data_IF_033478269771
#
_entry.id   IF_033478269771
#
_cell.length_a   1.000
_cell.length_b   1.000
_cell.length_c   1.000
_cell.angle_alpha   90.00
_cell.angle_beta   90.00
_cell.angle_gamma   90.00
#
_symmetry.space_group_name_H-M   'P 1'
#
loop_
_entity.id
_entity.type
_entity.pdbx_description
1 polymer ?
#
# COMPACT_ATOMS: atom_id res chain seq x y z
N UNK A 1 -6.37 -13.86 27.03
CA UNK A 1 -7.04 -14.05 25.69
C UNK A 1 -6.16 -14.74 24.64
N UNK A 2 -6.36 -16.03 24.55
CA UNK A 2 -5.80 -16.30 23.52
C UNK A 2 -5.91 -15.82 21.83
N UNK A 3 -5.18 -15.10 21.17
CA UNK A 3 -5.30 -14.44 19.56
C UNK A 3 -5.57 -15.89 19.10
N UNK A 4 -6.56 -15.51 18.17
CA UNK A 4 -6.67 -16.91 16.98
C UNK A 4 -5.14 -16.94 16.65
N UNK A 5 -4.70 -18.17 16.02
CA UNK A 5 -3.25 -18.22 15.46
C UNK A 5 -2.92 -17.76 14.25
N UNK A 6 -4.21 -17.24 13.59
CA UNK A 6 -4.00 -16.46 12.33
C UNK A 6 -3.81 -15.45 12.34
N UNK A 7 -4.57 -14.48 13.26
CA UNK A 7 -4.35 -13.23 13.97
C UNK A 7 -2.85 -12.77 14.38
N UNK A 8 -2.22 -13.89 14.97
CA UNK A 8 -0.80 -13.91 15.64
C UNK A 8 0.13 -13.46 14.50
N UNK A 9 -0.06 -14.64 13.63
CA UNK A 9 0.54 -14.35 12.39
C UNK A 9 0.58 -13.17 11.26
N UNK A 10 -0.38 -12.85 11.49
CA UNK A 10 -0.75 -11.84 10.89
C UNK A 10 -0.48 -10.01 11.48
N UNK A 11 -0.58 -10.28 12.85
CA UNK A 11 0.42 -8.96 13.24
C UNK A 11 1.85 -9.45 13.15
N UNK A 12 2.43 -10.75 13.07
CA UNK A 12 3.98 -10.75 12.92
C UNK A 12 4.05 -9.80 11.34
N UNK A 13 3.76 -10.74 10.25
CA UNK A 13 3.71 -10.17 8.54
C UNK A 13 3.12 -9.26 8.43
N UNK A 14 2.03 -8.08 9.24
CA UNK A 14 1.86 -6.65 9.50
C UNK A 14 3.18 -5.69 9.97
N UNK A 15 3.96 -6.52 10.97
CA UNK A 15 4.74 -5.61 11.63
C UNK A 15 6.36 -5.59 11.08
N UNK A 16 6.67 -6.61 9.88
CA UNK A 16 7.47 -7.18 9.19
C UNK A 16 7.34 -6.42 7.79
N UNK A 17 6.33 -6.34 7.58
CA UNK A 17 5.90 -6.14 5.82
C UNK A 17 6.45 -4.91 5.57
N UNK A 18 7.15 -4.50 4.48
CA UNK A 18 7.65 -3.33 4.18
C UNK A 18 7.32 -3.05 2.37
N UNK A 19 6.86 -2.35 2.12
CA UNK A 19 7.06 -2.27 0.64
C UNK A 19 6.65 -0.68 0.58
N UNK A 20 7.74 -0.40 -0.57
CA UNK A 20 8.09 1.03 -1.04
C UNK A 20 7.38 1.46 -2.11
N UNK A 21 7.41 2.95 -2.36
CA UNK A 21 6.22 3.12 -3.75
C UNK A 21 7.47 3.54 -4.17
N UNK A 22 7.36 2.65 -5.26
CA UNK A 22 8.39 2.48 -6.71
C UNK A 22 7.83 3.35 -7.54
N UNK A 23 6.14 3.23 -8.06
CA UNK A 23 6.03 3.67 -9.45
C UNK A 23 5.37 5.41 -9.21
N UNK A 24 5.51 5.94 -10.51
CA UNK A 24 5.36 7.32 -10.41
C UNK A 24 4.37 7.32 -10.97
N UNK A 25 3.02 8.09 -10.86
CA UNK A 25 1.48 8.66 -11.53
C UNK A 25 1.79 9.96 -12.30
N UNK A 26 2.20 10.15 -13.75
CA UNK A 26 2.11 11.42 -14.05
C UNK A 26 0.82 12.00 -13.79
N UNK A 27 0.13 11.49 -13.37
CA UNK A 27 -1.36 12.02 -13.36
C UNK A 27 -1.93 12.60 -11.78
N UNK A 28 -1.14 12.15 -10.95
CA UNK A 28 -1.52 12.18 -9.97
C UNK A 28 0.11 13.48 -8.93
N UNK A 29 0.94 12.69 -9.54
CA UNK A 29 2.08 13.76 -9.36
C UNK A 29 2.87 13.31 -7.95
N UNK A 30 2.83 11.72 -7.71
CA UNK A 30 3.02 11.16 -6.42
C UNK A 30 3.27 9.52 -6.85
N UNK A 31 4.32 9.20 -6.03
CA UNK A 31 4.73 8.10 -6.03
C UNK A 31 3.87 7.04 -5.44
N UNK A 32 3.26 6.00 -5.87
CA UNK A 32 2.86 4.86 -5.06
C UNK A 32 2.90 2.87 -5.40
N UNK A 33 2.58 2.17 -4.62
CA UNK A 33 2.61 1.09 -4.84
C UNK A 33 1.49 0.23 -5.67
N UNK A 34 1.58 -0.34 -6.00
CA UNK A 34 0.47 -1.29 -6.44
C UNK A 34 0.22 -2.80 -6.02
N UNK A 35 -1.06 -3.53 -6.29
CA UNK A 35 -1.33 -4.65 -6.17
C UNK A 35 0.20 -5.74 -6.01
N UNK A 36 0.88 -6.11 -6.94
CA UNK A 36 2.35 -6.59 -7.50
C UNK A 36 3.36 -6.40 -6.38
N UNK A 37 3.28 -4.99 -6.08
CA UNK A 37 5.01 -5.13 -5.40
C UNK A 37 4.23 -5.23 -3.48
N UNK A 38 3.05 -5.35 -3.40
CA UNK A 38 2.49 -5.80 -1.88
C UNK A 38 2.48 -7.02 -2.34
N UNK A 39 2.08 -7.75 -2.91
CA UNK A 39 2.29 -9.34 -3.07
C UNK A 39 3.82 -10.20 -3.25
N UNK A 40 4.82 -9.13 -3.87
CA UNK A 40 5.81 -9.74 -3.63
C UNK A 40 6.53 -9.64 -2.49
N UNK A 41 5.87 -8.47 -2.36
CA UNK A 41 7.04 -8.31 -0.47
C UNK A 41 6.53 -9.33 0.13
N UNK A 42 5.21 -9.04 0.16
CA UNK A 42 4.19 -10.49 1.35
C UNK A 42 4.41 -12.09 1.17
N UNK A 43 4.95 -12.45 0.56
CA UNK A 43 4.99 -13.76 -0.66
C UNK A 43 5.98 -14.53 0.62
N UNK A 44 7.44 -13.87 0.55
CA UNK A 44 8.06 -14.40 1.46
C UNK A 44 8.04 -14.27 2.98
N UNK A 45 7.31 -13.38 3.42
CA UNK A 45 6.48 -13.52 4.85
C UNK A 45 5.44 -14.22 5.14
N UNK A 46 4.78 -14.64 4.13
CA UNK A 46 3.12 -15.46 4.35
C UNK A 46 3.77 -16.68 4.07
N UNK A 47 5.11 -17.26 3.52
CA UNK A 47 5.29 -18.81 3.38
C UNK A 47 6.17 -19.15 4.82
N UNK A 48 6.98 -17.79 5.69
CA UNK A 48 8.13 -17.87 6.65
C UNK A 48 6.67 -18.46 7.48
N UNK A 49 5.67 -17.77 7.87
CA UNK A 49 4.54 -18.11 8.88
C UNK A 49 3.92 -18.92 8.12
N UNK A 50 3.88 -19.75 7.35
CA UNK A 50 2.73 -20.91 6.87
C UNK A 50 1.85 -20.35 6.41
N UNK A 51 1.69 -19.27 5.80
CA UNK A 51 0.13 -18.75 5.58
C UNK A 51 0.41 -18.80 3.73
N UNK A 52 -1.11 -18.83 3.40
CA UNK A 52 -1.65 -18.37 2.15
C UNK A 52 -2.31 -17.30 1.83
N UNK A 53 -1.60 -16.42 0.92
CA UNK A 53 -2.55 -15.35 0.44
C UNK A 53 -2.74 -15.30 -1.23
N UNK A 54 -4.39 -14.56 -0.95
CA UNK A 54 -5.12 -15.37 -2.30
C UNK A 54 -5.71 -13.59 -2.29
N UNK A 55 -6.09 -13.38 -3.48
CA UNK A 55 -6.87 -11.91 -4.14
C UNK A 55 -8.26 -12.75 -4.87
N UNK A 56 -9.59 -12.21 -4.73
CA UNK A 56 -10.33 -12.97 -5.63
C UNK A 56 -11.56 -11.79 -5.76
N UNK A 57 -11.67 -11.40 -6.96
CA UNK A 57 -12.43 -10.56 -7.39
C UNK A 57 -13.86 -10.64 -7.95
N UNK A 58 -14.51 -9.96 -7.04
CA UNK A 58 -16.53 -9.89 -7.67
C UNK A 58 -16.40 -8.19 -8.67
N UNK A 59 -17.58 -8.74 -9.28
CA UNK A 59 -18.04 -7.25 -10.26
C UNK A 59 -19.31 -7.09 -9.26
N UNK A 60 -20.07 -6.12 -8.93
CA UNK A 60 -20.91 -5.54 -8.45
C UNK A 60 -21.45 -4.44 -8.81
N UNK A 61 -22.67 -4.23 -9.46
CA UNK A 61 -23.20 -3.51 -10.27
C UNK A 61 -24.54 -2.93 -9.38
N UNK A 62 -24.59 -1.65 -9.18
CA UNK A 62 -25.35 -1.01 -8.06
C UNK A 62 -26.81 -0.27 -8.66
N UNK A 63 -27.44 -0.37 -8.13
CA UNK A 63 -28.62 0.19 -8.78
C UNK A 63 -28.70 1.42 -9.75
N UNK A 64 -27.94 2.39 -9.38
CA UNK A 64 -27.65 3.16 -10.04
C UNK A 64 -26.36 3.41 -11.21
N UNK A 65 -26.73 2.07 -11.80
CA UNK A 65 -25.63 2.03 -13.07
C UNK A 65 -24.29 1.75 -12.74
N UNK A 66 -23.73 2.31 -11.84
CA UNK A 66 -22.21 2.23 -11.13
C UNK A 66 -21.47 0.30 -11.05
N UNK A 67 -20.43 0.14 -11.99
CA UNK A 67 -19.80 -1.16 -11.77
C UNK A 67 -18.81 -0.92 -10.89
N UNK A 68 -18.43 -2.12 -9.72
CA UNK A 68 -17.58 -1.96 -8.86
C UNK A 68 -16.88 -3.42 -8.81
N UNK A 69 -15.52 -3.24 -9.13
CA UNK A 69 -14.64 -4.29 -8.89
C UNK A 69 -14.53 -4.57 -7.28
N UNK A 70 -14.82 -5.47 -6.28
CA UNK A 70 -14.95 -5.82 -4.94
C UNK A 70 -13.93 -7.26 -5.19
N UNK A 71 -12.06 -6.38 -4.65
CA UNK A 71 -11.39 -7.69 -4.04
C UNK A 71 -11.16 -7.86 -2.80
N UNK A 72 -11.61 -9.36 -2.94
CA UNK A 72 -11.01 -9.93 -1.50
C UNK A 72 -9.79 -10.33 -1.50
N UNK A 73 -8.80 -10.08 -0.32
CA UNK A 73 -7.63 -10.64 -0.18
C UNK A 73 -8.07 -11.11 1.13
N UNK A 74 -7.38 -12.13 1.45
CA UNK A 74 -7.59 -13.24 2.54
C UNK A 74 -6.47 -13.78 2.86
N UNK A 75 -6.03 -13.82 3.97
CA UNK A 75 -4.97 -15.20 4.24
C UNK A 75 -5.17 -15.89 5.01
N UNK A 76 -4.45 -17.08 4.89
CA UNK A 76 -5.20 -18.57 5.76
C UNK A 76 -4.19 -19.06 5.78
N UNK A 77 -4.21 -19.28 6.95
CA UNK A 77 -3.26 -20.34 7.82
C UNK A 77 -2.97 -21.72 7.60
N UNK A 78 -1.86 -22.25 7.10
CA UNK A 78 -2.04 -23.15 6.27
C UNK A 78 -2.24 -24.73 6.56
N UNK A 79 -1.91 -24.80 8.44
CA UNK A 79 -2.58 -25.40 9.23
C UNK A 79 -3.81 -26.05 9.63
N UNK A 80 -3.98 -24.82 10.66
CA UNK A 80 -5.72 -24.70 11.01
C UNK A 80 -6.56 -24.61 10.21
N UNK A 81 -6.38 -23.91 8.65
CA UNK A 81 -7.48 -23.27 7.94
C UNK A 81 -7.96 -22.58 8.21
N UNK A 82 -7.83 -21.75 9.28
CA UNK A 82 -8.35 -20.46 9.62
C UNK A 82 -8.11 -18.95 8.91
N UNK A 83 -8.69 -18.20 8.44
CA UNK A 83 -8.20 -17.26 7.56
C UNK A 83 -9.21 -15.27 8.01
N UNK A 84 -8.27 -14.32 7.93
CA UNK A 84 -8.64 -13.38 8.29
C UNK A 84 -8.70 -12.75 6.36
N UNK A 85 -9.64 -11.83 6.42
CA UNK A 85 -9.74 -11.04 4.80
C UNK A 85 -10.22 -9.72 5.11
N UNK A 86 -10.01 -8.74 4.21
CA UNK A 86 -10.33 -7.65 4.01
C UNK A 86 -10.80 -7.31 2.28
N UNK A 87 -11.57 -6.35 2.39
CA UNK A 87 -11.81 -5.74 1.29
C UNK A 87 -11.59 -4.42 0.60
N UNK A 88 -11.28 -4.69 -0.17
CA UNK A 88 -10.91 -3.15 -1.61
C UNK A 88 -12.07 -2.97 -2.87
N UNK A 89 -12.75 -1.97 -2.70
CA UNK A 89 -13.40 -1.63 -3.94
C UNK A 89 -12.71 -0.14 -4.87
N UNK A 90 -12.72 -0.46 -5.99
CA UNK A 90 -12.98 0.29 -7.25
C UNK A 90 -13.62 0.48 -8.00
N UNK A 91 -14.48 1.63 -8.34
CA UNK A 91 -15.37 1.84 -9.34
C UNK A 91 -14.97 1.94 -10.69
N UNK A 92 -14.89 0.97 -11.41
CA UNK A 92 -15.09 0.50 -13.22
C UNK A 92 -15.66 2.24 -13.70
N UNK A 93 -15.14 2.76 -14.55
CA UNK A 93 -15.02 4.09 -15.04
C UNK A 93 -16.12 3.83 -16.40
N UNK A 94 -17.17 4.34 -16.60
CA UNK A 94 -17.74 3.68 -17.92
C UNK A 94 -17.19 4.03 -19.36
N UNK A 95 -16.52 4.82 -19.34
CA UNK A 95 -15.87 5.68 -19.85
C UNK A 95 -14.18 6.40 -20.07
N UNK A 96 -12.82 6.01 -20.40
CA UNK A 96 -11.52 6.69 -20.47
C UNK A 96 -11.21 6.68 -22.01
N UNK A 97 -11.23 8.23 -22.07
CA UNK A 97 -10.68 8.15 -23.70
C UNK A 97 -9.93 7.55 -24.63
N UNK A 98 -8.80 6.74 -23.33
CA UNK A 98 -7.37 6.40 -23.91
C UNK A 98 -6.99 4.79 -23.55
N UNK A 99 -8.41 3.93 -23.38
CA UNK A 99 -8.21 2.81 -22.54
C UNK A 99 -9.63 1.75 -23.14
N UNK A 100 -9.27 0.33 -23.75
CA UNK A 100 -10.32 -0.10 -23.88
C UNK A 100 -10.75 -0.79 -22.26
N UNK A 101 -11.68 -1.58 -23.03
CA UNK A 101 -12.97 -1.97 -21.88
C UNK A 101 -11.80 -3.13 -20.82
N UNK A 102 -11.23 -3.62 -21.44
CA UNK A 102 -10.89 -4.93 -20.53
C UNK A 102 -9.97 -3.96 -20.01
N UNK A 103 -8.96 -3.24 -20.39
CA UNK A 103 -7.91 -1.99 -19.37
C UNK A 103 -8.38 -1.60 -18.08
N UNK A 104 -9.74 -1.42 -18.76
CA UNK A 104 -10.88 -0.14 -17.44
C UNK A 104 -11.10 -1.14 -16.56
N UNK A 105 -11.62 -2.51 -16.60
CA UNK A 105 -11.98 -3.39 -15.59
C UNK A 105 -10.58 -3.67 -14.89
N UNK A 106 -9.65 -4.19 -15.80
CA UNK A 106 -8.47 -3.88 -14.78
C UNK A 106 -7.62 -3.42 -14.23
N UNK A 107 -7.89 -2.00 -14.36
CA UNK A 107 -7.01 -0.88 -13.73
C UNK A 107 -8.04 -0.90 -12.46
N UNK A 108 -9.29 -0.95 -12.66
CA UNK A 108 -10.27 -1.13 -11.15
C UNK A 108 -9.77 -2.25 -10.03
N UNK A 109 -9.52 -3.58 -10.66
CA UNK A 109 -9.14 -4.55 -10.14
C UNK A 109 -7.73 -4.48 -9.62
N UNK A 110 -6.77 -3.86 -10.38
CA UNK A 110 -5.74 -3.66 -9.97
C UNK A 110 -5.95 -2.89 -8.16
N UNK A 111 -6.46 -1.65 -8.35
CA UNK A 111 -6.93 -0.87 -7.44
C UNK A 111 -7.41 -1.14 -6.38
N UNK A 112 -8.28 -1.85 -6.54
CA UNK A 112 -8.97 -2.75 -5.59
C UNK A 112 -8.46 -3.49 -4.64
N UNK A 113 -7.66 -4.12 -5.63
CA UNK A 113 -6.64 -5.47 -4.87
C UNK A 113 -5.50 -4.53 -3.97
N UNK A 114 -5.30 -3.69 -4.27
CA UNK A 114 -4.00 -2.81 -3.46
C UNK A 114 -4.86 -2.20 -2.27
N UNK A 115 -5.86 -1.97 -2.34
CA UNK A 115 -6.46 -1.23 -1.04
C UNK A 115 -6.89 -2.53 -0.09
N UNK A 116 -7.26 -3.52 -0.92
CA UNK A 116 -7.83 -4.62 0.04
C UNK A 116 -6.56 -5.45 0.39
N UNK A 117 -5.63 -5.72 0.04
CA UNK A 117 -3.95 -5.53 0.78
C UNK A 117 -3.90 -4.73 1.73
N UNK A 118 -3.83 -3.39 1.53
CA UNK A 118 -3.36 -2.01 2.21
C UNK A 118 -4.34 -2.67 3.84
N UNK A 119 -5.62 -2.86 3.73
CA UNK A 119 -6.01 -3.21 4.62
C UNK A 119 -6.21 -4.49 5.47
N UNK A 120 -5.68 -5.20 4.73
CA UNK A 120 -5.22 -6.64 5.32
C UNK A 120 -3.68 -6.46 6.38
N UNK A 121 -2.98 -5.63 5.66
CA UNK A 121 -1.54 -5.34 6.17
C UNK A 121 -1.05 -4.19 6.72
N UNK A 122 -2.46 -3.41 7.05
CA UNK A 122 -2.66 -2.13 7.76
C UNK A 122 -1.41 -1.58 7.25
N UNK A 123 -1.12 -1.68 5.70
CA UNK A 123 -0.54 -0.11 5.03
C UNK A 123 -0.77 0.90 4.68
N UNK A 124 -0.27 1.69 5.55
CA UNK A 124 -0.20 3.49 5.64
C UNK A 124 -0.41 3.81 4.23
N UNK A 125 -1.21 4.06 3.27
CA UNK A 125 -1.38 4.74 2.13
C UNK A 125 -1.71 6.16 2.47
N UNK A 126 -1.50 6.73 3.47
CA UNK A 126 -1.80 8.04 3.83
C UNK A 126 -0.70 9.04 3.43
N UNK A 127 -0.82 9.06 2.05
CA UNK A 127 -0.27 10.54 1.82
C UNK A 127 -1.66 11.02 1.04
N UNK A 128 -2.60 11.46 1.66
CA UNK A 128 -4.15 11.61 1.23
C UNK A 128 -3.28 12.92 0.48
N UNK A 129 -3.81 13.12 -0.66
CA UNK A 129 -3.68 14.09 -1.50
C UNK A 129 -4.60 15.22 -0.67
N UNK A 130 -5.17 15.06 -0.13
CA UNK A 130 -6.05 16.45 1.31
C UNK A 130 -5.09 16.48 2.19
N UNK A 131 -4.08 16.38 2.40
CA UNK A 131 -3.08 15.84 3.92
C UNK A 131 -1.60 16.71 3.25
N UNK A 132 -1.53 17.37 2.09
CA UNK A 132 -0.82 18.22 1.32
C UNK A 132 -0.44 19.94 2.33
N UNK A 133 -0.30 19.94 3.94
CA UNK A 133 0.54 21.00 4.16
C UNK A 133 1.54 21.29 3.33
N UNK A 134 2.03 22.71 2.96
CA UNK A 134 2.92 22.47 2.71
C UNK A 134 4.01 21.84 3.20
N UNK A 135 5.21 21.59 2.09
CA UNK A 135 6.32 21.01 2.30
C UNK A 135 7.38 22.18 3.41
N UNK A 136 7.95 21.84 5.02
CA UNK A 136 8.12 22.40 5.62
C UNK A 136 9.94 22.92 5.12
N UNK A 137 10.46 23.83 4.45
CA UNK A 137 12.09 23.63 4.39
C UNK A 137 12.62 23.26 5.52
N UNK A 138 13.72 22.06 5.10
CA UNK A 138 14.75 22.02 6.18
C UNK A 138 15.39 22.90 7.07
N UNK A 139 15.23 22.79 7.88
CA UNK A 139 16.49 23.89 8.72
C UNK A 139 17.99 24.15 7.71
N UNK A 140 18.27 25.09 8.23
CA UNK A 140 19.59 25.37 7.10
C UNK A 140 20.69 24.57 7.88
N UNK A 141 20.90 24.07 9.30
CA UNK A 141 21.52 23.54 10.35
C UNK A 141 21.09 23.08 11.28
N UNK A 142 21.31 21.92 11.56
CA UNK A 142 20.93 20.80 12.31
C UNK A 142 21.20 20.59 13.93
N UNK A 143 21.01 19.79 14.72
CA UNK A 143 19.96 18.49 14.29
C UNK A 143 18.43 18.96 13.90
N UNK A 144 17.57 18.34 12.75
CA UNK A 144 16.54 18.02 12.64
C UNK A 144 16.07 16.72 12.50
N UNK A 145 14.40 16.00 12.88
CA UNK A 145 14.08 14.74 12.51
C UNK A 145 13.54 15.22 11.00
N UNK A 146 13.51 13.89 10.50
CA UNK A 146 12.91 13.69 9.39
C UNK A 146 12.15 12.44 8.57
N UNK A 147 11.07 12.01 8.66
CA UNK A 147 10.19 10.50 7.75
C UNK A 147 10.67 10.94 6.22
N UNK A 148 10.87 9.60 5.87
CA UNK A 148 10.65 9.42 4.26
C UNK A 148 9.34 8.73 4.35
N UNK A 149 8.46 9.73 3.50
CA UNK A 149 7.17 9.19 2.75
C UNK A 149 7.19 8.07 1.96
N UNK A 150 7.93 8.05 1.54
CA UNK A 150 8.02 6.47 0.25
C UNK A 150 8.18 5.03 1.43
N UNK A 151 8.82 4.86 2.24
CA UNK A 151 9.13 4.35 3.10
C UNK A 151 8.92 3.86 4.49
N UNK A 152 8.82 5.10 5.13
CA UNK A 152 8.20 5.08 6.31
C UNK A 152 9.56 5.48 7.69
N UNK A 153 10.63 5.75 6.74
CA UNK A 153 11.74 5.17 7.75
C UNK A 153 12.52 7.01 8.60
N UNK A 154 12.45 6.86 9.46
CA UNK A 154 12.92 8.38 10.64
C UNK A 154 14.12 8.12 10.16
N UNK A 155 14.74 9.41 10.21
CA UNK A 155 16.36 9.75 10.56
C UNK A 155 16.53 11.52 11.23
N UNK A 156 17.42 11.29 11.93
CA UNK A 156 18.33 12.53 12.17
C UNK A 156 19.10 12.91 11.17
N UNK A 157 18.84 14.74 10.72
CA UNK A 157 20.23 15.00 9.94
C UNK A 157 20.37 15.98 10.13
N UNK A 158 21.73 16.43 10.04
CA UNK A 158 22.41 17.64 10.40
C UNK A 158 22.57 19.06 9.59
N UNK A 159 22.24 18.65 7.99
CA UNK A 159 21.65 19.92 7.28
C UNK A 159 21.15 19.24 6.11
N UNK A 160 20.67 20.14 5.54
CA UNK A 160 19.97 19.70 4.61
C UNK A 160 20.38 19.28 3.38
N UNK A 161 21.63 19.22 2.96
CA UNK A 161 22.58 18.51 1.84
C UNK A 161 22.67 16.86 2.28
N UNK A 162 22.65 16.56 3.65
CA UNK A 162 22.79 15.27 4.14
C UNK A 162 21.40 14.54 4.04
N UNK A 163 20.19 15.31 3.93
CA UNK A 163 19.41 14.38 3.78
C UNK A 163 18.41 14.48 2.61
N UNK A 164 19.18 15.50 1.54
CA UNK A 164 18.93 15.38 0.16
C UNK A 164 19.94 13.88 -0.81
N UNK A 165 20.83 14.12 0.23
CA UNK A 165 21.91 12.75 -1.12
C UNK A 165 21.39 11.47 0.52
N UNK A 166 21.16 11.53 1.16
CA UNK A 166 20.69 10.33 1.74
C UNK A 166 19.83 9.19 1.39
N UNK A 167 19.87 7.99 1.53
CA UNK A 167 19.08 6.94 -0.12
C UNK A 167 18.75 5.80 1.45
N UNK A 168 17.30 5.84 1.86
CA UNK A 168 17.12 5.02 2.74
C UNK A 168 15.97 3.88 1.91
N UNK A 169 15.79 3.93 1.09
CA UNK A 169 15.31 3.31 -0.19
C UNK A 169 15.51 3.60 -1.37
N UNK A 170 15.05 3.05 -2.67
CA UNK A 170 15.23 3.38 -4.26
C UNK A 170 15.03 5.09 -4.55
N UNK A 171 13.70 5.29 -3.69
CA UNK A 171 12.70 6.68 -3.93
C UNK A 171 12.61 7.53 -2.76
N UNK A 172 13.69 8.09 -2.04
CA UNK A 172 13.55 8.22 -0.91
C UNK A 172 12.77 10.31 -0.70
N UNK A 173 11.66 10.38 -0.26
CA UNK A 173 11.61 11.32 -0.10
C UNK A 173 10.77 11.82 1.35
N UNK A 174 11.66 12.41 1.99
CA UNK A 174 12.31 13.12 3.13
C UNK A 174 10.62 14.34 3.37
N UNK A 175 10.17 14.48 4.69
CA UNK A 175 9.31 15.57 5.00
C UNK A 175 10.28 15.67 6.49
N UNK A 176 10.11 17.05 6.60
CA UNK A 176 10.61 17.33 7.96
C UNK A 176 9.48 17.28 9.07
N UNK A 177 9.66 16.59 10.58
CA UNK A 177 8.68 16.81 11.60
C UNK A 177 8.90 17.86 12.77
#
# INVERSE_FOLDING_TARGET
MTGSVIQSKLLEIQNALKVEKGHYSDYGEYYYRNKEDILEAAKPLCHEKGCIITCDDDVRLLENGWVYVVTTARLTDVESGESEERHGWAREVAEKTKMDPSQITGAASSYAGKRALGNLFALDDSTDADGQGAKQEPPASGPFLARCRSCGTRMQFFNPEQMRTYRCCPNPDYEVE
#
